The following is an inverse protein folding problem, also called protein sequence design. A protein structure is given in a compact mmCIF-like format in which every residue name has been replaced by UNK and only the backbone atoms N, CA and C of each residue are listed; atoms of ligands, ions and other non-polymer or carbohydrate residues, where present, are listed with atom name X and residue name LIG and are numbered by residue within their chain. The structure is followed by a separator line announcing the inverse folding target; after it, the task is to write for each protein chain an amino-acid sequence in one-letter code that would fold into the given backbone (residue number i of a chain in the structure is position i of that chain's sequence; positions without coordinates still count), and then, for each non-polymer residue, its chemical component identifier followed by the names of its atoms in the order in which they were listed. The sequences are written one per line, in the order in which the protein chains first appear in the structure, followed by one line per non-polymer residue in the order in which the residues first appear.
data_IF_577464807644
#
_entry.id   IF_577464807644
#
_cell.length_a   1.000
_cell.length_b   1.000
_cell.length_c   1.000
_cell.angle_alpha   90.00
_cell.angle_beta   90.00
_cell.angle_gamma   90.00
#
_symmetry.space_group_name_H-M   'P 1'
#
loop_
_entity.id
_entity.type
_entity.pdbx_description
1 polymer ?
#
# COMPACT_ATOMS: atom_id res chain seq x y z
N UNK A 1 -17.04 1.11 -0.26
CA UNK A 1 -16.55 0.53 -1.18
C UNK A 1 -14.84 -0.27 -0.58
N UNK A 2 -14.71 -1.53 -0.15
CA UNK A 2 -13.20 -1.62 0.62
C UNK A 2 -11.94 -2.09 0.05
N UNK A 3 -11.01 -1.72 -0.05
CA UNK A 3 -10.13 -1.90 -0.61
C UNK A 3 -8.94 -2.38 0.00
N UNK A 4 -7.64 -3.46 -0.19
CA UNK A 4 -6.61 -3.47 0.24
C UNK A 4 -5.17 -3.48 -0.98
N UNK A 5 -4.54 -2.63 -0.12
CA UNK A 5 -3.14 -2.42 -0.78
C UNK A 5 -2.31 -4.06 -0.96
N UNK A 6 -1.84 -4.25 -1.29
CA UNK A 6 -0.69 -5.22 -1.29
C UNK A 6 0.50 -5.50 -2.79
N UNK A 7 1.66 -5.66 -2.17
CA UNK A 7 2.54 -5.71 -2.98
C UNK A 7 2.83 -7.35 -3.13
N UNK A 8 1.71 -8.65 -2.86
CA UNK A 8 2.55 -9.52 -2.70
C UNK A 8 2.36 -10.37 -4.25
N UNK A 9 1.85 -9.60 -4.87
CA UNK A 9 1.65 -10.01 -6.34
C UNK A 9 2.86 -9.72 -6.91
N UNK A 10 4.10 -9.15 -6.50
CA UNK A 10 5.17 -8.59 -7.01
C UNK A 10 6.58 -9.93 -7.20
N UNK A 11 5.92 -10.70 -6.35
CA UNK A 11 7.39 -11.73 -6.18
C UNK A 11 6.72 -12.91 -7.45
N UNK A 12 5.69 -12.18 -7.82
CA UNK A 12 5.25 -13.21 -9.27
C UNK A 12 4.87 -12.23 -10.29
N UNK A 13 5.83 -11.10 -10.23
CA UNK A 13 5.75 -10.06 -11.34
C UNK A 13 5.97 -10.35 -12.65
N UNK A 14 6.62 -10.86 -12.93
CA UNK A 14 6.60 -11.70 -14.40
C UNK A 14 5.57 -12.78 -15.24
N UNK A 15 4.62 -13.78 -14.42
CA UNK A 15 4.06 -14.13 -14.40
C UNK A 15 2.53 -13.45 -14.60
N UNK A 16 2.37 -12.53 -13.43
CA UNK A 16 1.56 -11.90 -13.78
C UNK A 16 1.66 -10.78 -15.01
N UNK A 17 2.43 -10.48 -15.18
CA UNK A 17 3.05 -9.53 -16.43
C UNK A 17 2.37 -9.96 -18.11
N UNK A 18 2.69 -11.58 -17.65
CA UNK A 18 2.49 -12.49 -19.50
C UNK A 18 0.68 -12.40 -19.57
N UNK A 19 0.36 -12.65 -18.06
CA UNK A 19 -0.50 -13.31 -18.17
C UNK A 19 -2.00 -11.96 -18.49
N UNK A 20 -1.27 -10.71 -18.10
CA UNK A 20 -2.16 -9.45 -18.35
C UNK A 20 -1.61 -8.86 -19.68
N UNK A 21 -0.48 -9.21 -20.15
CA UNK A 21 0.01 -8.71 -21.46
C UNK A 21 0.51 -7.34 -20.88
N UNK A 22 1.13 -7.29 -19.84
CA UNK A 22 1.80 -6.04 -19.53
C UNK A 22 3.01 -6.22 -20.54
N UNK A 23 3.28 -5.09 -21.17
CA UNK A 23 4.27 -4.56 -21.50
C UNK A 23 5.65 -4.60 -20.64
N UNK A 24 7.21 -4.44 -21.48
CA UNK A 24 8.44 -4.44 -20.65
C UNK A 24 8.65 -3.20 -20.21
N UNK A 25 8.34 -2.24 -20.32
CA UNK A 25 8.25 -1.02 -20.76
C UNK A 25 7.84 -0.63 -19.19
N UNK A 26 6.67 -1.22 -18.39
CA UNK A 26 5.55 -0.94 -17.45
C UNK A 26 5.80 -1.65 -16.28
N UNK A 27 6.25 -1.13 -15.28
CA UNK A 27 6.64 -1.35 -13.73
C UNK A 27 5.13 -1.86 -12.82
N UNK A 28 5.35 -3.25 -12.52
CA UNK A 28 4.43 -3.23 -11.37
C UNK A 28 4.71 -3.13 -9.84
N UNK A 29 4.18 -2.05 -9.23
CA UNK A 29 4.02 -1.63 -8.20
C UNK A 29 3.23 -1.73 -7.02
N UNK A 30 1.94 -1.80 -7.35
CA UNK A 30 1.09 -1.83 -5.82
C UNK A 30 -0.55 -2.63 -6.94
N UNK A 31 -1.35 -3.74 -6.03
CA UNK A 31 -2.34 -3.82 -6.75
C UNK A 31 -3.42 -4.05 -5.46
N UNK A 32 -4.01 -3.12 -5.95
CA UNK A 32 -5.34 -2.40 -4.89
C UNK A 32 -6.53 -3.26 -5.03
N UNK A 33 -6.72 -4.30 -4.44
CA UNK A 33 -8.19 -5.05 -4.62
C UNK A 33 -9.15 -4.17 -4.33
N UNK A 34 -10.02 -4.22 -5.04
CA UNK A 34 -11.54 -3.28 -4.92
C UNK A 34 -13.14 -4.35 -4.46
N UNK A 35 -13.73 -4.04 -3.77
CA UNK A 35 -15.17 -4.69 -3.66
C UNK A 35 -15.86 -3.92 -3.07
N UNK A 36 -17.46 -4.71 -2.90
CA UNK A 36 -18.49 -3.97 -2.39
C UNK A 36 -18.27 -4.77 -0.64
N UNK A 37 -17.65 -3.93 0.69
CA UNK A 37 -17.63 -4.95 1.77
C UNK A 37 -19.05 -4.95 2.44
N UNK A 38 -19.54 -5.93 2.75
CA UNK A 38 -20.38 -6.18 3.20
C UNK A 38 -20.92 -7.28 4.81
N UNK A 39 -19.16 -6.48 5.35
CA UNK A 39 -18.73 -7.17 6.50
C UNK A 39 -19.04 -5.85 7.95
N UNK A 40 -18.85 -5.86 8.87
CA UNK A 40 -18.71 -4.96 10.01
C UNK A 40 -17.21 -4.70 10.55
N UNK A 41 -16.49 -5.81 10.52
CA UNK A 41 -15.02 -6.01 11.02
C UNK A 41 -13.83 -5.21 10.54
N UNK A 42 -13.99 -3.92 9.79
CA UNK A 42 -12.88 -2.68 9.00
C UNK A 42 -13.02 -1.90 10.55
N UNK A 43 -11.77 -2.07 10.81
CA UNK A 43 -11.24 -0.97 12.16
C UNK A 43 -9.99 0.24 11.76
N UNK A 44 -9.77 1.20 12.04
CA UNK A 44 -8.49 2.10 11.93
C UNK A 44 -7.15 1.14 12.56
N UNK A 45 -6.22 0.38 11.58
CA UNK A 45 -5.47 -0.12 12.23
C UNK A 45 -4.33 1.06 12.95
N UNK A 46 -3.83 0.77 14.09
CA UNK A 46 -3.03 1.36 15.29
C UNK A 46 -1.91 2.39 14.38
N UNK A 47 -1.87 3.57 14.69
CA UNK A 47 -0.74 3.96 14.41
C UNK A 47 0.04 4.93 15.04
N UNK A 48 1.29 5.22 15.16
CA UNK A 48 2.00 5.99 16.38
C UNK A 48 2.04 7.26 16.36
N UNK A 49 1.84 8.08 17.67
CA UNK A 49 1.66 9.60 17.40
C UNK A 49 2.39 10.01 16.79
N UNK A 50 1.54 11.49 16.17
CA UNK A 50 1.72 12.32 15.02
C UNK A 50 3.57 13.03 15.44
N UNK A 51 3.98 13.16 16.69
CA UNK A 51 4.84 13.63 17.13
C UNK A 51 6.38 12.59 17.43
N UNK A 52 5.96 11.22 17.26
CA UNK A 52 6.99 10.38 17.13
C UNK A 52 7.36 10.59 15.54
N UNK A 53 6.54 10.72 14.64
CA UNK A 53 6.61 10.52 13.08
C UNK A 53 7.07 11.76 12.95
N UNK A 54 6.98 12.53 12.94
CA UNK A 54 6.55 14.12 12.17
C UNK A 54 8.15 15.02 13.00
N UNK A 55 8.86 15.83 11.73
CA UNK A 55 10.46 16.34 11.87
C UNK A 55 10.10 17.40 11.62
N UNK A 56 10.49 18.33 12.04
CA UNK A 56 10.57 19.94 11.78
C UNK A 56 11.70 20.37 11.05
N UNK A 57 12.11 21.28 9.97
CA UNK A 57 13.41 21.83 9.19
C UNK A 57 14.54 20.54 9.40
N UNK A 58 14.76 20.05 9.89
CA UNK A 58 15.95 18.23 9.77
C UNK A 58 14.84 17.59 10.04
N UNK A 59 15.77 16.31 9.33
CA UNK A 59 15.46 14.73 9.91
C UNK A 59 16.19 14.55 10.87
N UNK A 60 15.20 13.39 11.66
CA UNK A 60 15.25 13.22 12.67
C UNK A 60 15.15 14.27 13.52
N UNK A 61 14.87 15.20 13.63
CA UNK A 61 14.53 16.56 14.58
C UNK A 61 13.18 16.84 14.80
N UNK A 62 12.59 16.34 16.14
CA UNK A 62 11.10 15.86 16.71
C UNK A 62 10.40 17.07 16.68
N UNK A 63 9.08 17.13 16.18
CA UNK A 63 8.34 18.40 16.76
C UNK A 63 7.87 17.82 18.15
N UNK A 64 8.06 19.06 19.17
CA UNK A 64 7.60 19.19 20.76
C UNK A 64 6.62 18.77 21.04
#
# INVERSE_FOLDING_TARGET
IGSAWTTFHLEHEAEIAELLGIPPSVTQVCLLACGYYTGDTFTPAPRRPASEITFLNAWKAPVE
#
